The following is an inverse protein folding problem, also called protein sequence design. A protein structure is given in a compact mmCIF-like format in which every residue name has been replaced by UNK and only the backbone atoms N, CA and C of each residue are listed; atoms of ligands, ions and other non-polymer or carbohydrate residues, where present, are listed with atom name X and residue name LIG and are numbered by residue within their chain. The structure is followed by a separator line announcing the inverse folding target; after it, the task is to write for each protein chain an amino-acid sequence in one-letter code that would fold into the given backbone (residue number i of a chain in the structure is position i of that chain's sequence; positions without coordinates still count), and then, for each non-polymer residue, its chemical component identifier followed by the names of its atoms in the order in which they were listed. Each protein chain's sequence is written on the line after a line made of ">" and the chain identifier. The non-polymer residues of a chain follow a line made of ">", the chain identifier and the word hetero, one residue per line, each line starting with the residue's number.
data_IF_152302434443
#
_entry.id   IF_152302434443
#
_cell.length_a   1.000
_cell.length_b   1.000
_cell.length_c   1.000
_cell.angle_alpha   90.00
_cell.angle_beta   90.00
_cell.angle_gamma   90.00
#
_symmetry.space_group_name_H-M   'P 1'
#
loop_
_entity.id
_entity.type
_entity.pdbx_description
1 polymer ?
#
# COMPACT_ATOMS: atom_id res chain seq x y z
N UNK A 1 24.79 58.61 21.95
CA UNK A 1 24.44 58.70 23.89
C UNK A 1 23.25 57.78 23.25
N UNK A 2 22.95 56.29 23.27
CA UNK A 2 22.01 55.38 23.27
C UNK A 2 21.81 54.31 24.19
N UNK A 3 20.33 54.45 25.03
CA UNK A 3 20.88 53.31 26.23
C UNK A 3 20.41 51.73 25.52
N UNK A 4 21.14 50.84 26.89
CA UNK A 4 20.69 49.97 26.30
C UNK A 4 19.45 49.23 27.43
N UNK A 5 18.97 48.14 26.44
CA UNK A 5 17.76 47.38 27.65
C UNK A 5 18.31 45.88 27.36
N UNK A 6 19.10 45.20 27.80
CA UNK A 6 18.67 43.48 28.28
C UNK A 6 17.70 43.74 28.77
N UNK A 7 16.66 42.24 28.79
CA UNK A 7 16.78 41.13 29.59
C UNK A 7 15.28 40.11 29.51
N UNK A 8 15.39 38.85 29.39
CA UNK A 8 14.25 38.07 29.63
C UNK A 8 13.87 37.43 28.01
N UNK A 9 13.58 36.44 28.27
CA UNK A 9 13.57 34.67 28.52
C UNK A 9 13.61 33.59 27.71
N UNK A 10 14.91 32.99 27.42
CA UNK A 10 14.87 31.38 27.79
C UNK A 10 13.52 30.66 28.11
N UNK A 11 13.42 29.61 27.73
CA UNK A 11 12.91 28.60 27.97
C UNK A 11 13.27 26.85 26.87
N UNK A 12 14.12 26.39 27.09
CA UNK A 12 13.98 25.09 26.91
C UNK A 12 14.51 24.52 25.73
N UNK A 13 15.72 24.37 24.67
CA UNK A 13 15.92 23.45 24.18
C UNK A 13 17.03 22.72 25.39
N UNK A 14 16.92 21.08 25.13
CA UNK A 14 17.73 20.15 25.07
C UNK A 14 16.45 18.66 26.19
N UNK A 15 16.85 17.70 25.37
CA UNK A 15 17.56 16.44 25.68
C UNK A 15 17.66 14.84 24.52
N UNK A 16 19.16 15.19 24.29
CA UNK A 16 19.52 14.06 23.85
C UNK A 16 20.98 13.74 24.22
N UNK A 17 21.07 12.68 25.08
CA UNK A 17 22.22 11.94 25.15
C UNK A 17 22.05 10.50 25.93
N UNK A 18 22.38 9.83 25.80
CA UNK A 18 22.84 8.43 26.96
C UNK A 18 21.84 7.55 27.33
N UNK A 19 22.33 6.32 26.73
CA UNK A 19 23.43 5.22 27.56
C UNK A 19 23.37 4.14 26.61
N UNK A 20 24.46 3.47 26.19
CA UNK A 20 25.18 2.39 26.06
C UNK A 20 25.40 1.18 27.29
N UNK A 21 25.41 0.18 27.00
CA UNK A 21 26.01 -0.88 27.32
C UNK A 21 25.72 -1.67 28.69
N UNK A 22 24.91 -3.10 28.81
CA UNK A 22 25.96 -3.66 29.59
C UNK A 22 25.08 -5.75 29.16
N UNK A 23 26.01 -6.45 29.53
CA UNK A 23 25.50 -7.87 29.18
C UNK A 23 25.08 -8.85 30.61
N UNK A 24 24.75 -10.24 29.78
CA UNK A 24 24.48 -11.49 30.20
C UNK A 24 23.74 -12.32 31.24
N UNK A 25 23.03 -12.66 31.60
CA UNK A 25 22.59 -13.97 31.99
C UNK A 25 21.11 -14.54 31.75
N UNK A 26 21.98 -15.67 31.37
CA UNK A 26 20.96 -17.05 31.09
C UNK A 26 20.40 -17.78 32.97
N UNK A 27 19.17 -17.86 32.38
CA UNK A 27 18.50 -18.96 33.53
C UNK A 27 17.10 -19.47 32.80
N UNK A 28 16.80 -20.80 32.93
CA UNK A 28 16.20 -21.66 32.45
C UNK A 28 14.95 -21.79 33.21
N UNK A 29 13.82 -22.10 32.84
CA UNK A 29 12.80 -23.15 33.17
C UNK A 29 11.34 -22.74 33.27
N UNK A 30 10.51 -23.00 32.57
CA UNK A 30 9.16 -22.83 32.83
C UNK A 30 7.87 -23.19 32.05
N UNK A 31 7.70 -24.66 31.39
CA UNK A 31 6.98 -25.01 30.13
C UNK A 31 5.35 -24.75 30.79
N UNK A 32 4.42 -23.65 30.52
CA UNK A 32 3.35 -24.28 30.29
C UNK A 32 2.15 -23.49 29.37
N UNK A 33 1.42 -24.38 28.29
CA UNK A 33 1.17 -24.42 27.35
C UNK A 33 -0.26 -23.49 27.77
N UNK A 34 -0.10 -22.33 27.80
CA UNK A 34 -2.03 -21.39 27.94
C UNK A 34 -2.19 -20.82 26.10
N UNK A 35 -3.40 -21.89 25.57
CA UNK A 35 -4.01 -21.05 24.55
C UNK A 35 -5.06 -19.73 24.61
N UNK A 36 -4.09 -18.53 24.61
CA UNK A 36 -4.61 -17.37 24.63
C UNK A 36 -4.95 -17.12 23.47
N UNK A 37 -6.65 -16.88 23.54
CA UNK A 37 -7.30 -16.15 22.35
C UNK A 37 -6.79 -14.53 22.98
N UNK A 38 -6.43 -14.07 21.91
CA UNK A 38 -5.84 -12.65 21.55
C UNK A 38 -7.60 -11.75 21.40
N UNK A 39 -8.22 -11.57 22.71
CA UNK A 39 -8.98 -10.48 22.42
C UNK A 39 -8.42 -8.99 21.85
N UNK A 40 -8.48 -8.73 20.77
CA UNK A 40 -7.78 -7.54 20.02
C UNK A 40 -8.88 -6.66 20.74
N UNK A 41 -8.53 -5.78 21.99
CA UNK A 41 -8.90 -4.73 22.53
C UNK A 41 -8.02 -3.53 22.40
N UNK A 42 -8.06 -2.73 20.81
CA UNK A 42 -7.10 -1.40 20.53
C UNK A 42 -8.38 -1.12 19.93
N UNK A 43 -9.40 -0.23 20.14
CA UNK A 43 -9.94 0.61 20.11
C UNK A 43 -10.60 1.63 20.63
N UNK A 44 -10.35 2.18 20.91
CA UNK A 44 -10.63 3.17 22.28
C UNK A 44 -10.34 4.85 22.76
N UNK A 45 -9.24 5.00 21.73
CA UNK A 45 -8.68 6.47 22.11
C UNK A 45 -8.03 7.41 20.81
N UNK A 46 -8.87 6.94 19.62
CA UNK A 46 -8.63 8.11 18.49
C UNK A 46 -9.68 8.99 18.18
N UNK A 47 -11.26 8.75 19.15
CA UNK A 47 -12.05 9.17 18.39
C UNK A 47 -12.11 10.52 18.77
N UNK A 48 -11.59 11.46 19.99
CA UNK A 48 -12.14 12.79 20.11
C UNK A 48 -11.21 13.61 18.83
N UNK A 49 -9.84 13.44 17.93
CA UNK A 49 -9.56 14.69 17.68
C UNK A 49 -9.85 14.24 16.22
N UNK A 50 -10.85 13.87 15.64
CA UNK A 50 -11.08 13.56 14.32
C UNK A 50 -12.50 14.93 14.52
N UNK A 51 -12.56 15.44 15.03
CA UNK A 51 -13.63 16.92 15.38
C UNK A 51 -13.79 18.19 14.26
N UNK A 52 -12.04 18.79 14.59
CA UNK A 52 -11.36 20.04 13.99
C UNK A 52 -11.20 20.17 12.54
N UNK A 53 -10.85 18.79 12.12
CA UNK A 53 -9.95 18.68 11.18
C UNK A 53 -11.36 18.65 9.78
N UNK A 54 -12.42 18.81 10.34
CA UNK A 54 -13.70 18.76 8.96
C UNK A 54 -14.06 20.21 9.57
N UNK A 55 -13.46 21.24 10.00
CA UNK A 55 -13.85 22.60 9.73
C UNK A 55 -14.27 23.19 8.40
N UNK A 56 -14.03 22.65 7.19
CA UNK A 56 -14.53 23.02 5.99
C UNK A 56 -16.09 22.01 5.64
N UNK A 57 -16.63 21.07 6.41
CA UNK A 57 -18.30 21.12 6.02
C UNK A 57 -19.36 21.65 5.94
N UNK A 58 -19.41 22.50 5.05
CA UNK A 58 -20.45 23.54 4.65
C UNK A 58 -21.62 23.02 5.82
N UNK A 59 -21.92 23.30 6.92
CA UNK A 59 -23.54 23.32 7.01
C UNK A 59 -24.42 22.84 6.12
N UNK A 60 -24.97 21.95 6.04
CA UNK A 60 -26.32 21.87 5.16
C UNK A 60 -25.73 20.86 3.91
N UNK A 61 -24.56 20.80 3.47
CA UNK A 61 -23.97 19.65 2.51
C UNK A 61 -24.37 18.35 2.27
N UNK A 62 -25.29 18.31 0.79
CA UNK A 62 -25.95 16.86 1.35
C UNK A 62 -24.41 15.66 0.55
N UNK A 63 -23.92 14.90 1.36
CA UNK A 63 -23.26 14.18 0.79
C UNK A 63 -24.47 12.74 0.12
N UNK A 64 -23.46 12.15 -0.47
CA UNK A 64 -24.15 10.70 -1.48
C UNK A 64 -23.65 9.64 -0.85
N UNK A 65 -23.90 8.72 -1.03
CA UNK A 65 -22.99 7.13 -0.90
C UNK A 65 -21.96 7.11 -1.86
N UNK A 66 -20.79 6.75 -2.10
CA UNK A 66 -19.76 6.78 -3.18
C UNK A 66 -19.47 5.54 -3.50
N UNK A 67 -19.50 4.81 -4.82
CA UNK A 67 -18.61 3.88 -5.38
C UNK A 67 -17.34 3.81 -5.68
N UNK A 68 -16.26 2.87 -5.36
CA UNK A 68 -15.32 2.96 -5.52
C UNK A 68 -14.59 1.57 -6.29
N UNK A 69 -13.33 1.45 -7.26
CA UNK A 69 -12.95 0.46 -7.79
C UNK A 69 -11.34 0.63 -8.07
N UNK A 70 -10.80 -0.23 -8.12
CA UNK A 70 -8.94 -0.27 -8.20
C UNK A 70 -7.94 -1.53 -7.67
N UNK A 71 -6.89 -0.95 -7.25
CA UNK A 71 -5.69 -1.53 -6.21
C UNK A 71 -6.41 -2.46 -5.23
N UNK A 72 -6.09 -3.61 -5.64
CA UNK A 72 -5.59 -4.50 -4.52
C UNK A 72 -4.96 -4.40 -3.18
N UNK A 73 -3.83 -3.32 -3.66
CA UNK A 73 -3.00 -3.16 -2.46
C UNK A 73 -3.62 -2.09 -1.09
N UNK A 74 -4.40 -1.05 -1.80
CA UNK A 74 -4.69 -0.39 -0.67
C UNK A 74 -6.11 -0.87 -0.01
N UNK A 75 -6.73 -1.81 -0.82
CA UNK A 75 -8.56 -1.89 -0.63
C UNK A 75 -8.66 -2.61 1.09
N UNK A 76 -8.01 -2.83 1.48
CA UNK A 76 -8.54 -2.88 3.32
C UNK A 76 -8.18 -1.04 3.68
N UNK A 77 -7.44 -0.45 3.11
CA UNK A 77 -6.84 1.08 3.28
C UNK A 77 -8.51 1.88 3.60
N UNK A 78 -8.48 1.24 1.79
CA UNK A 78 -10.14 2.05 1.30
C UNK A 78 -11.37 1.92 1.80
N UNK A 79 -11.60 0.32 2.49
CA UNK A 79 -13.15 -0.45 2.95
C UNK A 79 -12.85 -0.35 4.25
N UNK A 80 -12.02 -0.10 5.25
CA UNK A 80 -11.53 -0.41 6.30
C UNK A 80 -11.23 0.94 7.20
N UNK A 81 -10.48 1.81 6.58
CA UNK A 81 -10.23 3.17 7.14
C UNK A 81 -10.96 4.15 6.88
N UNK A 82 -10.74 4.54 5.33
CA UNK A 82 -10.70 5.52 4.49
C UNK A 82 -12.38 6.14 4.66
N UNK A 83 -13.07 4.61 3.67
CA UNK A 83 -14.73 4.06 3.95
C UNK A 83 -15.33 4.57 5.66
N UNK A 84 -14.76 3.92 6.61
CA UNK A 84 -15.23 4.75 7.85
C UNK A 84 -14.93 6.05 8.53
N UNK A 85 -13.91 6.44 7.60
CA UNK A 85 -13.96 8.13 8.10
C UNK A 85 -14.62 8.86 7.18
N UNK A 86 -14.81 8.21 5.88
CA UNK A 86 -15.93 8.94 4.81
C UNK A 86 -17.39 8.97 5.88
N UNK A 87 -17.77 7.74 6.47
CA UNK A 87 -19.19 7.58 7.19
C UNK A 87 -19.17 8.91 8.27
N UNK A 88 -17.97 8.55 8.99
CA UNK A 88 -18.26 9.36 10.32
C UNK A 88 -18.13 11.43 9.52
N UNK A 89 -17.30 11.67 8.62
CA UNK A 89 -17.40 12.62 7.74
C UNK A 89 -19.02 13.34 7.20
N UNK A 90 -19.58 12.18 6.64
CA UNK A 90 -20.33 12.61 5.73
C UNK A 90 -22.35 12.40 6.15
N UNK A 91 -22.15 12.01 7.64
CA UNK A 91 -23.37 11.76 8.31
C UNK A 91 -23.70 10.06 7.92
N UNK A 92 -22.85 9.47 8.01
CA UNK A 92 -23.07 8.04 7.63
C UNK A 92 -23.32 7.60 6.15
N UNK A 93 -23.07 8.31 5.04
CA UNK A 93 -22.79 7.94 4.09
C UNK A 93 -21.88 6.32 3.62
N UNK A 94 -21.78 6.06 2.82
CA UNK A 94 -21.11 4.79 2.88
C UNK A 94 -20.02 4.90 1.42
N UNK A 95 -19.01 4.19 1.49
CA UNK A 95 -17.98 4.26 0.33
C UNK A 95 -17.87 2.12 0.02
N UNK A 96 -18.48 1.84 -1.07
CA UNK A 96 -18.66 0.74 -1.32
C UNK A 96 -17.12 0.50 -2.45
N UNK A 97 -16.32 -0.06 -2.35
CA UNK A 97 -15.47 -0.24 -2.62
C UNK A 97 -15.43 -1.75 -3.26
N UNK A 98 -15.17 -2.14 -4.74
CA UNK A 98 -14.27 -3.11 -5.10
C UNK A 98 -13.14 -3.16 -5.45
N UNK A 99 -12.17 -4.38 -4.74
CA UNK A 99 -10.86 -4.25 -5.54
C UNK A 99 -10.66 -5.07 -6.53
N UNK A 100 -10.19 -4.22 -7.74
CA UNK A 100 -10.02 -4.60 -9.35
C UNK A 100 -9.27 -3.98 -9.51
N UNK A 101 -8.00 -4.56 -10.46
CA UNK A 101 -6.88 -3.84 -10.56
C UNK A 101 -7.19 -3.31 -12.17
N UNK A 102 -8.43 -3.47 -12.61
CA UNK A 102 -8.81 -3.36 -14.35
C UNK A 102 -9.42 -2.26 -14.16
N UNK A 103 -9.60 -1.15 -13.10
CA UNK A 103 -10.09 0.24 -12.96
C UNK A 103 -9.13 1.36 -13.83
N UNK A 104 -8.05 1.53 -14.48
CA UNK A 104 -7.67 2.11 -15.26
C UNK A 104 -8.21 1.67 -16.45
N UNK A 105 -8.29 0.28 -17.15
CA UNK A 105 -9.00 0.18 -18.30
C UNK A 105 -10.22 0.51 -18.52
N UNK A 106 -11.01 0.75 -17.53
CA UNK A 106 -12.52 0.78 -16.98
C UNK A 106 -12.80 2.69 -17.24
N UNK A 107 -11.76 3.00 -16.75
CA UNK A 107 -11.56 4.55 -17.17
C UNK A 107 -11.25 4.79 -18.13
N UNK A 108 -10.90 4.32 -19.39
CA UNK A 108 -10.14 4.35 -20.61
C UNK A 108 -9.12 5.05 -20.52
N UNK A 109 -7.96 4.97 -19.92
CA UNK A 109 -6.60 5.31 -19.73
C UNK A 109 -5.69 4.36 -20.89
N UNK A 110 -6.17 3.23 -21.42
CA UNK A 110 -5.62 2.37 -22.27
C UNK A 110 -6.35 2.20 -23.88
N UNK A 111 -7.84 3.12 -24.08
CA UNK A 111 -8.01 3.52 -25.25
C UNK A 111 -9.25 4.55 -24.97
N UNK A 112 -9.60 5.37 -25.84
CA UNK A 112 -9.99 6.44 -26.58
C UNK A 112 -11.42 5.29 -27.20
N UNK A 113 -12.60 5.70 -26.50
CA UNK A 113 -13.80 5.45 -26.76
C UNK A 113 -14.73 4.88 -25.51
N UNK A 114 -13.82 4.91 -24.85
CA UNK A 114 -14.85 3.96 -23.01
C UNK A 114 -14.76 5.26 -22.20
N UNK A 115 -16.23 5.21 -22.73
CA UNK A 115 -16.78 6.38 -21.95
C UNK A 115 -16.67 5.49 -19.87
N UNK A 116 -16.53 6.72 -19.03
CA UNK A 116 -16.12 5.93 -17.77
C UNK A 116 -17.10 5.64 -17.37
N UNK A 117 -16.86 4.12 -16.36
CA UNK A 117 -17.88 3.03 -15.77
C UNK A 117 -18.29 3.45 -14.26
N UNK A 118 -19.11 4.46 -13.92
CA UNK A 118 -20.07 4.49 -12.86
C UNK A 118 -19.47 5.29 -11.72
N UNK A 119 -18.16 4.88 -11.39
CA UNK A 119 -17.76 5.19 -10.01
C UNK A 119 -17.36 6.06 -9.89
N UNK A 120 -17.40 7.19 -8.72
CA UNK A 120 -17.20 8.56 -8.32
C UNK A 120 -14.95 8.26 -7.54
N UNK A 121 -14.87 7.06 -7.08
CA UNK A 121 -13.57 6.54 -7.11
C UNK A 121 -13.24 6.14 -7.30
N UNK A 122 -11.48 5.81 -7.98
CA UNK A 122 -11.07 4.86 -8.69
C UNK A 122 -9.41 5.26 -8.20
N UNK A 123 -8.66 3.67 -7.65
CA UNK A 123 -7.71 3.59 -7.19
C UNK A 123 -6.82 3.01 -8.14
N UNK A 124 -5.62 3.02 -7.94
CA UNK A 124 -4.19 2.19 -8.96
C UNK A 124 -2.86 2.55 -7.92
N UNK A 125 -2.40 1.24 -8.00
CA UNK A 125 -0.89 1.28 -7.73
C UNK A 125 0.34 1.28 -9.08
N UNK A 126 -0.31 1.49 -10.19
CA UNK A 126 0.34 1.80 -11.43
C UNK A 126 -0.27 3.01 -12.24
N UNK A 127 0.28 3.70 -11.85
CA UNK A 127 -0.49 5.51 -12.46
C UNK A 127 -0.56 5.59 -13.43
N UNK A 128 -1.80 6.25 -14.72
CA UNK A 128 -1.85 6.25 -15.99
C UNK A 128 -0.39 7.37 -16.50
N UNK A 129 -0.06 6.74 -17.74
CA UNK A 129 1.05 7.68 -17.94
C UNK A 129 0.43 8.71 -18.79
N UNK A 130 1.63 9.89 -19.21
CA UNK A 130 0.88 11.24 -19.73
C UNK A 130 -0.74 10.79 -20.71
N UNK A 131 -0.07 9.85 -21.88
CA UNK A 131 -0.84 9.22 -22.92
C UNK A 131 -2.05 8.90 -22.24
N UNK A 132 -2.39 8.06 -21.08
CA UNK A 132 -3.56 7.66 -20.32
C UNK A 132 -4.28 8.40 -19.85
N UNK A 133 -3.68 9.59 -19.30
CA UNK A 133 -4.37 10.74 -18.55
C UNK A 133 -4.86 11.49 -19.51
N UNK A 134 -4.16 11.76 -20.68
CA UNK A 134 -4.92 12.35 -22.34
C UNK A 134 -6.21 11.68 -22.34
N UNK A 135 -6.15 10.44 -22.29
CA UNK A 135 -7.08 9.34 -22.67
C UNK A 135 -8.35 9.30 -22.19
N UNK A 136 -7.97 9.96 -20.59
CA UNK A 136 -9.25 9.57 -19.57
C UNK A 136 -9.97 11.13 -19.82
N UNK A 137 -8.98 12.00 -19.88
CA UNK A 137 -9.61 13.47 -20.11
C UNK A 137 -10.46 13.37 -21.56
N UNK A 138 -10.09 12.83 -22.70
CA UNK A 138 -10.39 13.40 -23.85
C UNK A 138 -12.16 12.18 -23.81
N UNK A 139 -12.30 10.89 -22.89
CA UNK A 139 -12.94 10.24 -22.57
C UNK A 139 -14.03 10.75 -21.80
N UNK A 140 -13.89 12.47 -21.07
CA UNK A 140 -14.32 12.78 -20.51
C UNK A 140 -14.69 14.10 -20.86
N UNK A 141 -14.70 14.05 -22.10
CA UNK A 141 -15.00 15.36 -22.51
C UNK A 141 -14.21 16.55 -22.69
N UNK A 142 -12.76 16.18 -22.44
CA UNK A 142 -11.76 17.20 -23.18
C UNK A 142 -11.41 18.65 -22.52
N UNK A 143 -12.43 18.74 -21.78
CA UNK A 143 -11.85 20.20 -20.98
C UNK A 143 -11.83 19.38 -19.67
N UNK A 144 -12.10 18.13 -18.99
CA UNK A 144 -11.70 17.55 -18.09
C UNK A 144 -10.10 17.67 -17.68
N UNK A 145 -9.73 18.40 -16.25
CA UNK A 145 -8.88 17.90 -15.32
C UNK A 145 -8.82 16.62 -14.80
N UNK A 146 -7.71 15.54 -15.19
CA UNK A 146 -7.78 14.62 -13.68
C UNK A 146 -6.48 14.66 -13.41
N UNK A 147 -6.67 14.58 -11.92
CA UNK A 147 -5.32 14.69 -11.19
C UNK A 147 -5.96 13.16 -10.47
N UNK A 148 -4.23 12.61 -10.40
CA UNK A 148 -3.39 11.38 -10.13
C UNK A 148 -2.68 11.66 -8.54
N UNK A 149 -3.54 11.25 -7.26
CA UNK A 149 -3.33 12.02 -5.85
C UNK A 149 -2.72 10.56 -5.41
N UNK A 150 -1.31 10.65 -5.31
CA UNK A 150 -0.37 9.75 -4.48
C UNK A 150 -1.34 9.57 -2.97
N UNK A 151 -1.40 8.65 -1.87
CA UNK A 151 -2.44 8.66 -0.95
C UNK A 151 -1.44 8.11 0.25
N UNK A 152 -1.26 6.99 -0.15
CA UNK A 152 -0.66 6.33 0.98
C UNK A 152 0.54 5.44 0.10
N UNK A 153 2.16 4.92 0.88
CA UNK A 153 2.97 3.93 1.05
C UNK A 153 2.83 2.74 1.63
N UNK A 154 2.52 1.84 0.41
CA UNK A 154 2.56 0.41 0.39
C UNK A 154 3.24 -0.26 0.67
N UNK A 155 3.57 -1.43 1.60
CA UNK A 155 4.49 -2.58 1.43
C UNK A 155 3.80 -4.06 0.71
N UNK A 156 4.30 -4.67 -0.40
CA UNK A 156 4.49 -5.61 -0.79
C UNK A 156 5.28 -6.59 0.02
N UNK A 157 4.92 -7.33 0.76
CA UNK A 157 4.87 -8.84 1.68
C UNK A 157 5.87 -10.03 0.40
N UNK A 158 6.50 -10.39 0.91
CA UNK A 158 6.88 -11.88 0.45
C UNK A 158 6.43 -13.04 1.21
N UNK A 159 5.43 -13.55 1.07
CA UNK A 159 4.84 -14.38 1.90
C UNK A 159 5.27 -16.06 1.76
N UNK A 160 4.92 -17.00 2.26
CA UNK A 160 5.83 -18.27 2.10
C UNK A 160 5.31 -19.59 2.79
N UNK A 161 5.51 -20.38 3.00
CA UNK A 161 4.84 -21.28 3.17
C UNK A 161 5.51 -22.71 3.04
N UNK A 162 6.33 -23.46 4.48
CA UNK A 162 7.56 -24.36 3.65
C UNK A 162 6.87 -25.92 3.65
N UNK A 163 7.77 -26.21 2.93
CA UNK A 163 7.38 -28.04 2.58
C UNK A 163 7.54 -28.44 3.90
N UNK A 164 6.39 -29.85 4.03
CA UNK A 164 6.17 -30.97 4.84
C UNK A 164 7.35 -31.57 5.34
N UNK A 165 7.91 -30.80 6.43
CA UNK A 165 9.16 -31.55 6.65
C UNK A 165 10.27 -30.59 6.72
N UNK A 166 10.20 -29.16 6.05
CA UNK A 166 10.91 -28.62 6.12
C UNK A 166 10.82 -27.58 7.45
N UNK A 167 11.66 -27.14 8.19
CA UNK A 167 11.61 -26.05 9.35
C UNK A 167 11.90 -24.97 9.23
N UNK A 168 11.76 -23.60 9.79
CA UNK A 168 12.80 -22.53 10.19
C UNK A 168 12.78 -22.39 11.22
N UNK A 169 13.87 -21.65 11.80
CA UNK A 169 14.05 -20.68 12.87
C UNK A 169 14.24 -19.09 12.77
N UNK A 170 13.92 -18.61 13.47
CA UNK A 170 13.58 -17.07 13.53
C UNK A 170 13.18 -16.45 12.34
N UNK A 171 12.99 -15.12 12.02
CA UNK A 171 13.05 -14.34 11.10
C UNK A 171 13.57 -14.87 9.37
N UNK A 172 12.79 -15.59 8.69
CA UNK A 172 13.25 -16.08 7.79
C UNK A 172 14.09 -14.64 6.26
N UNK A 173 14.83 -14.45 5.98
CA UNK A 173 15.37 -13.87 4.93
C UNK A 173 15.35 -14.16 3.71
N UNK A 174 14.44 -13.96 2.77
CA UNK A 174 13.99 -14.32 1.27
C UNK A 174 15.53 -13.22 0.61
N UNK A 175 16.13 -13.89 -0.32
CA UNK A 175 17.03 -13.67 -1.16
C UNK A 175 16.39 -13.07 -2.06
N UNK A 176 16.29 -11.99 -2.90
CA UNK A 176 16.05 -11.18 -4.37
C UNK A 176 16.40 -12.31 -5.47
N UNK A 177 17.76 -12.84 -5.58
CA UNK A 177 17.93 -13.59 -6.95
C UNK A 177 17.15 -15.31 -6.58
N UNK A 178 16.92 -15.32 -5.45
CA UNK A 178 15.92 -16.65 -5.25
C UNK A 178 14.74 -16.44 -5.38
N UNK A 179 14.55 -15.48 -4.78
CA UNK A 179 12.73 -14.98 -5.56
C UNK A 179 12.34 -15.02 -7.22
N UNK A 180 13.79 -14.52 -7.78
CA UNK A 180 13.34 -14.33 -9.04
C UNK A 180 13.68 -15.38 -9.82
N UNK A 181 14.48 -16.63 -9.45
CA UNK A 181 14.53 -18.00 -9.47
C UNK A 181 13.44 -18.84 -9.57
N UNK A 182 12.58 -18.41 -8.45
CA UNK A 182 11.53 -19.41 -8.14
C UNK A 182 10.44 -19.06 -9.39
N UNK A 183 10.31 -16.89 -9.50
CA UNK A 183 9.07 -17.25 -10.20
C UNK A 183 9.61 -17.43 -11.86
N UNK A 184 10.54 -17.23 -12.04
CA UNK A 184 11.42 -17.48 -13.71
C UNK A 184 11.39 -18.68 -14.03
N UNK A 185 11.93 -19.73 -13.44
CA UNK A 185 12.55 -21.00 -14.14
C UNK A 185 12.03 -21.94 -13.14
N UNK A 186 11.36 -22.02 -11.80
CA UNK A 186 10.40 -22.79 -10.80
C UNK A 186 11.49 -23.68 -10.15
N UNK A 187 13.32 -23.38 -10.10
CA UNK A 187 13.72 -23.87 -9.85
C UNK A 187 14.27 -23.25 -8.00
N UNK A 188 13.89 -22.77 -7.69
CA UNK A 188 13.98 -22.29 -6.13
C UNK A 188 13.60 -23.16 -5.11
N UNK A 189 14.26 -23.70 -4.61
CA UNK A 189 14.49 -24.53 -3.21
C UNK A 189 13.92 -23.56 -2.10
N UNK A 190 13.21 -24.23 -0.94
CA UNK A 190 13.22 -23.38 0.25
C UNK A 190 14.80 -22.90 0.91
N UNK A 191 15.52 -24.12 1.23
CA UNK A 191 17.18 -23.57 1.29
C UNK A 191 17.65 -22.79 0.31
N UNK A 192 17.45 -22.45 -0.85
CA UNK A 192 17.68 -21.65 -1.62
C UNK A 192 17.69 -19.97 -1.14
N UNK A 193 16.18 -20.18 -0.97
CA UNK A 193 15.33 -18.99 -0.85
C UNK A 193 15.55 -18.13 0.54
N UNK A 194 15.95 -19.02 1.73
CA UNK A 194 16.14 -18.75 2.77
C UNK A 194 17.46 -19.03 3.43
N UNK A 195 18.46 -19.94 3.02
CA UNK A 195 19.72 -20.15 3.13
C UNK A 195 19.44 -21.35 4.34
N UNK A 196 20.54 -21.03 5.03
CA UNK A 196 20.98 -21.62 6.25
C UNK A 196 19.73 -21.42 7.68
N UNK A 197 18.87 -20.61 7.15
CA UNK A 197 17.91 -20.99 8.09
C UNK A 197 16.67 -21.60 8.41
N UNK A 198 16.81 -22.67 7.61
CA UNK A 198 15.64 -23.44 7.20
C UNK A 198 16.80 -24.89 7.30
N UNK A 199 15.97 -25.99 8.05
CA UNK A 199 16.55 -27.08 8.24
C UNK A 199 15.39 -28.44 7.80
N UNK A 200 15.75 -30.02 7.59
CA UNK A 200 14.82 -30.73 7.29
C UNK A 200 15.25 -31.20 5.63
N UNK A 201 15.23 -32.50 5.66
CA UNK A 201 15.35 -33.02 3.99
C UNK A 201 14.39 -32.08 2.65
N UNK A 202 13.44 -32.32 3.29
CA UNK A 202 12.37 -31.31 2.34
C UNK A 202 12.42 -29.91 1.92
N UNK A 203 13.42 -29.21 2.49
CA UNK A 203 13.51 -27.79 2.32
C UNK A 203 14.46 -27.87 0.93
N UNK A 204 14.90 -29.02 0.58
CA UNK A 204 15.55 -28.88 -1.02
C UNK A 204 14.64 -29.17 -1.78
N UNK A 205 13.28 -29.21 -1.68
CA UNK A 205 11.97 -29.78 -2.18
C UNK A 205 11.70 -27.91 -3.02
N UNK A 206 11.38 -28.13 -4.71
CA UNK A 206 11.17 -27.01 -5.15
C UNK A 206 9.92 -26.12 -4.78
N UNK A 207 9.81 -24.19 -4.38
CA UNK A 207 8.87 -23.84 -4.23
C UNK A 207 8.11 -23.67 -5.32
N UNK A 208 6.88 -23.63 -5.44
CA UNK A 208 6.26 -23.24 -6.30
C UNK A 208 5.20 -21.56 -5.98
N UNK A 209 5.50 -21.12 -6.95
CA UNK A 209 5.21 -19.59 -6.89
C UNK A 209 3.71 -19.41 -7.23
N UNK A 210 3.12 -18.66 -6.36
CA UNK A 210 2.16 -18.25 -6.53
C UNK A 210 1.73 -16.48 -6.67
N UNK A 211 0.76 -16.18 -7.35
CA UNK A 211 0.49 -14.87 -8.07
C UNK A 211 -0.84 -14.65 -8.43
N UNK A 212 -0.71 -13.58 -8.62
CA UNK A 212 -2.65 -12.95 -9.48
C UNK A 212 -2.51 -13.19 -10.41
N UNK A 213 -4.03 -13.50 -10.77
CA UNK A 213 -4.37 -14.53 -11.91
C UNK A 213 -4.22 -13.08 -13.01
N UNK A 214 -4.19 -11.92 -12.62
CA UNK A 214 -4.89 -10.71 -13.84
C UNK A 214 -3.84 -9.53 -13.55
N UNK A 215 -3.39 -8.66 -14.71
CA UNK A 215 -2.49 -7.53 -14.44
C UNK A 215 -3.07 -7.24 -12.92
N UNK A 216 -2.11 -6.52 -12.48
CA UNK A 216 -2.27 -5.71 -11.00
C UNK A 216 -0.73 -4.72 -10.74
N UNK A 217 -1.20 -3.38 -10.41
CA UNK A 217 -0.13 -2.85 -10.02
C UNK A 217 1.02 -3.08 -8.95
N UNK A 218 -0.09 -4.07 -7.98
CA UNK A 218 0.98 -4.48 -7.28
C UNK A 218 2.10 -5.63 -7.65
N UNK A 219 1.32 -6.77 -8.54
CA UNK A 219 2.01 -7.16 -9.55
C UNK A 219 3.13 -6.79 -10.34
N UNK A 220 3.26 -5.45 -10.64
CA UNK A 220 4.00 -4.46 -11.57
C UNK A 220 5.16 -4.16 -10.67
N UNK A 221 4.50 -3.69 -9.63
CA UNK A 221 5.68 -3.45 -8.70
C UNK A 221 6.45 -4.51 -7.51
N UNK A 222 6.13 -5.58 -7.66
CA UNK A 222 6.98 -6.80 -7.15
C UNK A 222 8.01 -7.21 -8.58
N UNK A 223 7.02 -7.52 -9.78
CA UNK A 223 8.33 -7.31 -10.78
C UNK A 223 9.06 -6.13 -10.63
N UNK A 224 8.97 -5.01 -10.86
CA UNK A 224 10.14 -3.76 -11.58
C UNK A 224 10.46 -3.97 -9.82
N UNK A 225 10.38 -4.35 -8.46
CA UNK A 225 11.68 -4.52 -7.77
C UNK A 225 12.52 -5.64 -8.38
N UNK A 226 12.24 -6.88 -9.29
CA UNK A 226 13.34 -7.68 -9.16
C UNK A 226 13.85 -7.22 -10.30
N UNK A 227 13.22 -6.53 -11.14
CA UNK A 227 14.28 -5.95 -12.22
C UNK A 227 14.89 -4.66 -11.84
N UNK A 228 15.06 -4.12 -10.96
CA UNK A 228 16.07 -3.08 -10.13
C UNK A 228 17.06 -3.64 -9.50
N UNK A 229 17.44 -4.92 -8.81
CA UNK A 229 18.03 -5.68 -8.82
C UNK A 229 18.56 -6.22 -9.20
N UNK A 230 18.65 -6.41 -10.41
CA UNK A 230 19.37 -6.92 -11.88
C UNK A 230 18.59 -8.04 -12.56
N UNK A 231 17.97 -8.60 -11.89
CA UNK A 231 16.74 -9.93 -12.20
C UNK A 231 15.92 -9.77 -13.12
N UNK A 232 16.35 -9.33 -14.04
CA UNK A 232 15.20 -8.58 -15.80
C UNK A 232 14.42 -10.09 -16.27
N UNK A 233 15.46 -11.23 -16.25
CA UNK A 233 14.66 -12.29 -16.96
C UNK A 233 13.49 -12.77 -16.38
N UNK A 234 12.88 -12.21 -14.94
CA UNK A 234 11.80 -12.29 -14.47
C UNK A 234 10.85 -11.11 -14.93
N UNK A 235 11.02 -10.50 -15.99
CA UNK A 235 10.24 -8.88 -15.97
C UNK A 235 9.88 -8.83 -17.65
N UNK A 236 10.18 -10.04 -18.35
CA UNK A 236 10.01 -9.94 -19.72
C UNK A 236 8.57 -9.63 -20.54
N UNK A 237 7.76 -9.56 -19.95
CA UNK A 237 6.34 -8.88 -19.14
C UNK A 237 6.04 -8.38 -17.76
N UNK A 238 6.67 -6.86 -17.84
CA UNK A 238 5.38 -6.29 -16.60
C UNK A 238 4.25 -5.86 -17.33
N UNK A 239 3.88 -6.02 -18.30
CA UNK A 239 2.62 -6.31 -19.44
C UNK A 239 2.21 -7.98 -19.05
N UNK A 240 2.64 -9.11 -18.85
CA UNK A 240 2.45 -10.26 -19.36
C UNK A 240 2.06 -11.28 -18.59
N UNK A 241 1.75 -12.89 -19.15
CA UNK A 241 1.62 -13.84 -18.05
C UNK A 241 3.11 -14.56 -17.53
N UNK A 242 2.31 -14.83 -16.60
CA UNK A 242 3.83 -15.76 -15.38
C UNK A 242 4.07 -16.99 -16.53
N UNK A 243 5.35 -17.11 -16.25
CA UNK A 243 5.79 -18.40 -16.61
C UNK A 243 4.93 -19.65 -16.19
N UNK A 244 4.84 -21.11 -16.75
CA UNK A 244 3.91 -21.89 -16.70
C UNK A 244 4.12 -22.59 -15.48
N UNK A 245 5.06 -22.14 -14.58
CA UNK A 245 5.87 -22.71 -13.36
C UNK A 245 5.17 -22.01 -12.13
N UNK A 246 4.29 -20.59 -12.58
CA UNK A 246 3.55 -19.87 -11.12
C UNK A 246 2.01 -20.30 -11.78
N UNK A 247 1.71 -20.67 -10.39
CA UNK A 247 0.15 -20.81 -9.96
C UNK A 247 -0.18 -19.16 -9.72
N UNK A 248 -0.69 -18.67 -10.50
CA UNK A 248 -1.43 -17.17 -11.27
C UNK A 248 -3.10 -17.50 -10.95
N UNK A 249 -3.63 -18.22 -9.96
CA UNK A 249 -5.02 -17.83 -9.34
C UNK A 249 -5.35 -17.18 -8.56
N UNK A 250 -4.90 -16.62 -8.38
CA UNK A 250 -5.09 -15.28 -7.04
C UNK A 250 -6.06 -14.12 -7.49
N UNK A 251 -7.47 -13.93 -7.28
CA UNK A 251 -8.23 -12.74 -7.59
C UNK A 251 -8.12 -11.61 -6.51
N UNK A 252 -7.71 -12.39 -5.54
CA UNK A 252 -7.54 -10.91 -4.03
C UNK A 252 -6.59 -11.01 -3.24
N UNK A 253 -5.57 -10.12 -2.46
CA UNK A 253 -5.12 -10.42 -1.43
C UNK A 253 -5.41 -11.78 -0.21
N UNK A 254 -6.46 -11.81 0.13
CA UNK A 254 -7.48 -12.83 1.12
C UNK A 254 -6.79 -14.16 0.26
N UNK A 255 -7.17 -13.96 -1.20
CA UNK A 255 -7.08 -15.16 -1.70
C UNK A 255 -5.80 -16.04 -1.99
N UNK A 256 -4.59 -14.95 -2.31
CA UNK A 256 -3.53 -15.16 -1.98
C UNK A 256 -3.09 -15.91 -0.92
N UNK A 257 -2.96 -15.19 -0.13
CA UNK A 257 -2.80 -15.68 1.37
C UNK A 257 -3.05 -17.29 1.79
N UNK A 258 -4.56 -16.92 1.33
CA UNK A 258 -5.35 -18.39 1.68
C UNK A 258 -4.61 -19.34 0.68
N UNK A 259 -4.41 -19.40 -0.32
CA UNK A 259 -3.70 -19.85 -1.26
C UNK A 259 -1.98 -20.56 -1.02
N UNK A 260 -1.30 -19.84 -0.56
CA UNK A 260 0.05 -19.64 0.10
C UNK A 260 -0.11 -20.44 1.47
N UNK A 261 -0.97 -20.02 2.45
CA UNK A 261 -1.20 -20.78 4.12
C UNK A 261 -1.31 -22.61 3.82
N UNK A 262 -2.43 -22.70 2.32
CA UNK A 262 -2.94 -23.98 2.28
C UNK A 262 -1.87 -25.63 0.79
N UNK A 263 -0.60 -24.30 0.34
CA UNK A 263 -0.32 -25.09 -0.92
C UNK A 263 1.27 -25.20 0.24
N UNK A 264 1.64 -26.30 0.81
CA UNK A 264 3.14 -26.31 1.25
C UNK A 264 4.01 -26.16 0.50
N UNK A 265 5.24 -25.95 0.36
CA UNK A 265 6.36 -25.66 -0.17
C UNK A 265 5.37 -24.22 -1.31
N UNK A 266 5.08 -23.32 -0.93
CA UNK A 266 4.78 -21.99 -1.72
C UNK A 266 5.31 -20.69 -1.42
N UNK A 267 5.49 -20.03 -2.08
CA UNK A 267 6.06 -18.53 -1.92
C UNK A 267 4.74 -17.58 -3.12
N UNK A 268 4.63 -16.67 -2.13
CA UNK A 268 4.10 -15.69 -2.99
C UNK A 268 4.29 -14.44 -2.94
N UNK A 269 3.89 -12.99 -3.48
CA UNK A 269 3.56 -11.83 -2.92
C UNK A 269 2.09 -10.88 -2.53
N UNK A 270 1.95 -10.24 -1.40
CA UNK A 270 0.79 -9.46 -1.32
C UNK A 270 0.77 -7.99 -0.40
N UNK A 271 -0.06 -7.44 -0.57
CA UNK A 271 0.16 -6.27 0.38
C UNK A 271 -0.02 -6.84 1.96
N UNK A 272 1.20 -6.27 2.38
CA UNK A 272 1.41 -6.57 4.14
C UNK A 272 0.21 -6.75 4.97
N UNK A 273 -0.57 -5.59 4.74
CA UNK A 273 -1.91 -5.40 5.75
C UNK A 273 -2.59 -6.51 4.85
N UNK A 274 -3.01 -7.08 3.99
CA UNK A 274 -3.78 -8.41 3.73
C UNK A 274 -3.07 -9.98 4.30
N UNK A 275 -1.73 -9.66 4.32
CA UNK A 275 -0.70 -10.84 5.15
C UNK A 275 -1.09 -10.73 6.50
N UNK A 276 -1.46 -9.76 6.89
CA UNK A 276 -1.51 -9.60 8.48
C UNK A 276 -2.45 -9.88 9.15
N UNK A 277 -3.84 -9.72 7.89
CA UNK A 277 -5.08 -9.30 8.28
C UNK A 277 -5.36 -11.29 8.13
N UNK A 278 -4.52 -11.63 6.94
CA UNK A 278 -4.80 -13.53 7.33
C UNK A 278 -4.07 -13.99 8.03
N UNK A 279 -3.85 -13.73 9.36
CA UNK A 279 -2.98 -14.74 10.06
C UNK A 279 -1.54 -14.66 10.12
N UNK A 280 -0.64 -14.00 8.95
CA UNK A 280 0.45 -14.05 8.77
C UNK A 280 1.35 -13.09 9.86
N UNK A 281 2.82 -14.12 10.24
CA UNK A 281 3.52 -13.38 10.81
C UNK A 281 4.77 -13.78 10.19
N UNK A 282 5.74 -12.94 11.19
CA UNK A 282 7.15 -12.98 10.71
C UNK A 282 7.72 -13.79 11.39
N UNK A 283 7.37 -14.67 12.55
CA UNK A 283 7.97 -15.38 13.63
C UNK A 283 7.11 -17.06 13.50
N UNK A 284 6.28 -17.13 12.42
CA UNK A 284 5.98 -18.11 12.19
C UNK A 284 7.15 -19.24 11.28
N UNK A 285 7.13 -20.36 11.85
CA UNK A 285 8.52 -21.30 10.63
C UNK A 285 7.89 -22.62 10.14
N UNK A 286 6.56 -22.71 10.64
CA UNK A 286 6.16 -24.52 10.25
C UNK A 286 4.89 -24.20 9.77
N UNK A 287 4.19 -22.97 9.63
CA UNK A 287 2.95 -22.37 8.63
C UNK A 287 3.44 -21.28 7.52
N UNK A 288 2.16 -20.85 7.38
CA UNK A 288 2.29 -19.86 6.48
C UNK A 288 3.18 -18.42 7.37
N UNK A 289 4.57 -17.54 6.45
CA UNK A 289 4.60 -15.95 6.96
C UNK A 289 5.20 -15.70 6.15
N UNK A 290 5.54 -14.01 6.88
CA UNK A 290 5.68 -12.92 5.87
C UNK A 290 7.59 -13.27 5.83
N UNK A 291 8.16 -13.38 5.06
CA UNK A 291 9.90 -13.28 4.72
C UNK A 291 10.07 -11.84 4.94
N UNK A 292 11.37 -11.64 5.76
CA UNK A 292 12.33 -10.52 5.27
C UNK A 292 12.54 -10.37 4.23
N UNK A 293 12.91 -9.07 3.25
CA UNK A 293 13.68 -9.05 1.73
C UNK A 293 14.73 -8.24 2.21
N UNK A 294 16.32 -8.59 1.50
CA UNK A 294 17.25 -8.25 1.59
C UNK A 294 17.25 -7.87 3.43
N UNK A 295 17.14 -9.13 3.94
CA UNK A 295 17.64 -8.92 5.59
C UNK A 295 16.41 -7.80 6.08
N UNK A 296 15.56 -6.88 5.57
CA UNK A 296 14.82 -5.88 6.25
C UNK A 296 13.00 -6.40 6.08
N UNK A 297 12.94 -6.32 7.33
CA UNK A 297 11.20 -6.47 7.42
C UNK A 297 10.31 -5.71 6.96
N UNK A 298 9.48 -6.32 6.53
CA UNK A 298 8.17 -5.72 5.80
C UNK A 298 7.31 -4.65 7.02
N UNK A 299 7.38 -4.93 7.63
CA UNK A 299 6.67 -4.46 9.22
C UNK A 299 7.95 -3.64 10.17
N UNK A 300 7.56 -2.46 10.79
CA UNK A 300 8.09 -2.13 11.54
C UNK A 300 7.39 -2.12 12.90
N UNK A 301 7.93 -2.26 13.93
CA UNK A 301 7.12 -2.17 15.37
C UNK A 301 6.86 -0.69 15.79
N UNK A 302 6.32 0.26 16.24
CA UNK A 302 6.41 1.55 16.77
C UNK A 302 5.17 1.70 17.74
N UNK A 303 5.98 1.44 19.21
CA UNK A 303 5.55 1.49 20.51
C UNK A 303 4.56 -0.10 19.98
N UNK A 304 3.01 0.14 20.37
CA UNK A 304 2.11 -0.57 20.35
C UNK A 304 1.90 -1.29 18.78
N UNK A 305 2.26 -0.64 18.40
CA UNK A 305 1.44 -0.41 16.54
C UNK A 305 2.28 -1.16 15.56
N UNK A 306 2.06 -1.99 14.89
CA UNK A 306 2.53 -2.72 13.64
C UNK A 306 2.51 -1.57 12.31
N UNK A 307 3.52 -1.38 11.61
CA UNK A 307 3.14 -0.26 10.16
C UNK A 307 3.69 -0.98 9.14
N UNK A 308 3.52 -0.71 8.32
CA UNK A 308 5.00 -1.15 6.99
C UNK A 308 6.30 -0.16 7.34
N UNK A 309 7.19 -0.95 6.91
CA UNK A 309 8.23 -0.30 6.62
C UNK A 309 9.10 0.42 5.26
N UNK A 310 7.78 0.94 5.19
CA UNK A 310 7.65 2.00 3.93
C UNK A 310 8.39 3.53 3.74
N UNK A 311 8.42 4.26 5.36
CA UNK A 311 8.54 4.99 6.01
C UNK A 311 10.27 5.98 5.32
N UNK A 312 10.74 4.99 5.46
CA UNK A 312 12.08 4.87 4.53
C UNK A 312 12.85 5.19 3.28
N UNK A 313 11.48 5.02 2.52
CA UNK A 313 11.81 5.23 1.20
C UNK A 313 11.86 6.22 0.45
N UNK A 314 13.31 6.30 -0.08
CA UNK A 314 12.96 7.78 -1.20
C UNK A 314 12.55 6.86 -2.53
N UNK A 315 11.79 8.14 -3.16
CA UNK A 315 11.19 7.44 -4.39
C UNK A 315 12.66 8.43 -5.72
N UNK A 316 12.00 7.36 -7.12
CA UNK A 316 13.15 7.84 -7.63
C UNK A 316 12.59 9.66 -8.50
N UNK A 317 12.80 10.52 -8.35
CA UNK A 317 13.03 11.93 -8.74
C UNK A 317 12.73 12.29 -10.27
N UNK A 318 11.04 12.69 -10.73
CA UNK A 318 10.50 13.85 -10.83
C UNK A 318 10.57 14.52 -10.53
N UNK A 319 10.74 15.65 -10.66
CA UNK A 319 10.08 16.92 -9.96
C UNK A 319 9.00 16.95 -9.85
N UNK A 320 8.32 16.49 -8.84
CA UNK A 320 6.17 16.01 -8.29
C UNK A 320 6.20 17.58 -8.28
N UNK A 321 5.88 18.89 -9.78
CA UNK A 321 5.95 20.33 -9.02
C UNK A 321 4.02 20.18 -8.73
N UNK A 322 3.61 18.99 -9.38
CA UNK A 322 1.86 19.23 -9.35
C UNK A 322 1.01 18.07 -9.01
N UNK A 323 0.06 17.55 -9.05
CA UNK A 323 -0.33 16.79 -8.47
C UNK A 323 -0.82 15.79 -10.12
N UNK A 324 -0.94 16.45 -11.34
CA UNK A 324 -1.52 15.89 -12.25
C UNK A 324 0.36 15.51 -13.14
N UNK A 325 1.08 15.84 -12.46
CA UNK A 325 2.50 15.29 -12.80
C UNK A 325 2.68 13.53 -13.52
N UNK A 326 3.24 13.52 -14.48
CA UNK A 326 3.61 11.74 -14.49
C UNK A 326 4.21 11.18 -13.62
N UNK A 327 3.09 10.70 -12.67
CA UNK A 327 3.66 9.67 -11.63
C UNK A 327 3.80 8.47 -12.54
N UNK A 328 3.83 7.80 -13.73
CA UNK A 328 4.46 6.67 -14.48
C UNK A 328 5.78 6.75 -14.12
N UNK A 329 6.29 5.64 -13.69
CA UNK A 329 8.00 5.66 -13.11
C UNK A 329 8.32 5.91 -11.68
N UNK A 330 6.99 6.12 -11.01
CA UNK A 330 7.78 6.27 -9.78
C UNK A 330 8.05 5.34 -8.50
N UNK A 331 9.54 5.17 -8.39
CA UNK A 331 9.67 3.28 -7.08
C UNK A 331 10.35 4.13 -6.50
N UNK A 332 10.47 3.19 -5.18
CA UNK A 332 11.42 3.15 -4.51
C UNK A 332 13.01 3.05 -5.24
N UNK A 333 13.69 4.27 -4.83
CA UNK A 333 15.13 4.18 -5.38
C UNK A 333 16.26 3.30 -4.41
N UNK A 334 15.85 2.38 -4.67
CA UNK A 334 17.18 0.90 -4.37
C UNK A 334 18.60 1.15 -4.39
N UNK A 335 18.76 2.23 -5.28
CA UNK A 335 20.55 2.45 -5.35
C UNK A 335 20.76 3.41 -4.34
N UNK A 336 19.69 4.87 -3.41
CA UNK A 336 20.05 5.22 -2.57
C UNK A 336 20.86 4.55 -1.74
N UNK A 337 22.08 4.97 -0.81
CA UNK A 337 22.28 4.86 0.54
C UNK A 337 21.65 4.78 1.55
N UNK A 338 21.24 5.76 1.67
CA UNK A 338 20.17 6.08 2.61
C UNK A 338 18.60 5.64 2.50
N UNK A 339 18.70 4.35 1.78
CA UNK A 339 17.90 3.63 1.79
C UNK A 339 17.53 2.86 2.99
N UNK A 340 16.74 3.09 3.54
CA UNK A 340 16.76 2.03 4.88
C UNK A 340 15.06 1.46 5.15
N UNK A 341 14.68 1.52 4.14
CA UNK A 341 12.82 0.90 4.55
C UNK A 341 12.97 -0.57 3.95
N UNK A 342 11.85 -1.13 3.46
CA UNK A 342 11.53 -2.42 3.59
C UNK A 342 11.55 -2.45 1.59
N UNK A 343 12.49 -3.21 0.78
CA UNK A 343 12.99 -2.51 -0.46
C UNK A 343 11.85 -3.21 -1.70
N UNK A 344 10.79 -3.45 -1.21
CA UNK A 344 9.20 -3.96 -1.92
C UNK A 344 8.26 -2.84 -1.58
N UNK A 345 8.39 -1.69 -1.65
CA UNK A 345 7.35 -0.52 -1.30
C UNK A 345 7.12 -0.15 -2.58
N UNK A 346 5.83 0.31 -2.57
CA UNK A 346 5.19 1.43 -3.74
C UNK A 346 4.24 2.62 -3.25
N UNK A 347 3.83 4.09 -3.98
CA UNK A 347 3.49 4.56 -4.17
C UNK A 347 1.64 3.98 -4.14
N UNK A 348 0.84 4.50 -3.52
CA UNK A 348 -0.49 3.99 -3.92
C UNK A 348 -1.45 5.50 -4.50
N UNK A 349 -2.20 5.90 -5.24
CA UNK A 349 -2.79 6.82 -6.19
C UNK A 349 -4.46 6.28 -6.06
N UNK A 350 -4.88 7.99 -5.96
CA UNK A 350 -6.61 7.71 -5.95
C UNK A 350 -6.39 8.72 -7.44
N UNK A 351 -7.44 8.64 -8.30
CA UNK A 351 -8.03 9.52 -9.78
C UNK A 351 -9.21 10.10 -9.14
N UNK A 352 -9.26 11.52 -9.49
CA UNK A 352 -10.46 12.35 -9.55
C UNK A 352 -10.44 13.36 -10.88
N UNK A 353 -11.79 13.85 -11.08
CA UNK A 353 -11.74 14.76 -12.01
C UNK A 353 -11.91 16.47 -11.34
N UNK A 354 -11.07 17.76 -11.53
CA UNK A 354 -10.67 18.39 -11.08
C UNK A 354 -11.74 19.52 -11.86
N UNK A 355 -12.84 19.34 -12.69
CA UNK A 355 -13.97 19.77 -13.43
C UNK A 355 -14.91 19.28 -12.34
N UNK A 356 -15.74 20.39 -12.27
CA UNK A 356 -17.21 19.76 -11.51
C UNK A 356 -17.88 19.30 -12.27
N UNK A 357 -18.13 17.95 -11.28
CA UNK A 357 -18.72 16.57 -11.77
C UNK A 357 -20.39 16.65 -12.69
N UNK A 358 -20.82 17.95 -12.18
CA UNK A 358 -21.64 18.18 -13.24
C UNK A 358 -21.84 18.65 -14.76
N UNK A 359 -20.53 18.47 -15.20
CA UNK A 359 -20.01 18.79 -16.19
C UNK A 359 -19.09 17.53 -17.36
N UNK A 360 -18.98 16.44 -16.43
CA UNK A 360 -18.92 14.92 -16.86
C UNK A 360 -20.13 14.31 -18.11
N UNK A 361 -19.46 14.08 -18.68
CA UNK A 361 -20.36 13.16 -19.81
C UNK A 361 -20.99 11.95 -18.92
N UNK A 362 -22.55 11.70 -19.09
CA UNK A 362 -23.41 10.99 -18.75
C UNK A 362 -22.84 9.65 -18.49
N UNK A 363 -23.30 8.72 -17.38
CA UNK A 363 -22.40 7.51 -16.87
C UNK A 363 -22.71 6.29 -18.12
N UNK A 364 -22.15 5.99 -18.45
CA UNK A 364 -22.42 4.92 -19.21
C UNK A 364 -23.77 3.95 -19.00
N UNK A 365 -24.13 3.39 -17.80
CA UNK A 365 -25.83 3.41 -17.50
C UNK A 365 -26.70 4.41 -17.46
N UNK A 366 -26.49 5.25 -17.84
CA UNK A 366 -27.59 5.93 -17.46
C UNK A 366 -27.55 7.48 -16.79
N UNK A 367 -27.76 8.30 -15.89
CA UNK A 367 -27.71 9.46 -15.24
C UNK A 367 -26.34 10.51 -15.41
N UNK A 368 -26.51 11.47 -15.25
CA UNK A 368 -25.84 13.04 -15.29
C UNK A 368 -25.32 12.44 -13.77
N UNK A 369 -23.87 13.11 -13.60
CA UNK A 369 -23.05 12.89 -12.37
C UNK A 369 -24.05 14.54 -11.53
N UNK A 370 -24.03 14.22 -10.29
CA UNK A 370 -24.63 15.18 -9.61
C UNK A 370 -23.75 16.18 -8.47
N UNK A 371 -23.79 17.50 -8.30
CA UNK A 371 -23.05 18.05 -7.44
C UNK A 371 -22.59 17.92 -6.29
N UNK A 372 -23.60 17.07 -5.95
CA UNK A 372 -23.60 15.94 -4.50
C UNK A 372 -22.32 14.79 -4.26
N UNK A 373 -22.52 14.38 -5.54
CA UNK A 373 -21.30 13.10 -5.90
C UNK A 373 -20.16 13.73 -6.24
N UNK A 374 -19.90 14.83 -6.77
CA UNK A 374 -18.86 15.58 -6.85
C UNK A 374 -18.30 16.42 -5.44
N UNK A 375 -18.95 17.08 -4.67
CA UNK A 375 -19.01 17.10 -2.79
C UNK A 375 -17.98 16.12 -2.15
N UNK A 376 -19.26 14.99 -2.27
CA UNK A 376 -18.57 13.91 -1.61
C UNK A 376 -17.34 13.18 -1.78
N UNK A 377 -17.00 13.37 -3.46
CA UNK A 377 -15.27 12.58 -3.57
C UNK A 377 -14.61 13.95 -3.42
N UNK A 378 -15.16 14.84 -3.40
CA UNK A 378 -13.31 15.98 -2.88
C UNK A 378 -13.75 15.98 -1.21
N UNK A 379 -14.70 15.64 -0.58
CA UNK A 379 -14.39 15.38 1.02
C UNK A 379 -13.90 14.19 1.23
N UNK A 380 -13.97 13.29 0.18
CA UNK A 380 -13.26 11.96 0.52
C UNK A 380 -11.98 12.27 -0.03
N UNK A 381 -11.53 12.74 -0.80
CA UNK A 381 -10.13 12.80 -1.02
C UNK A 381 -9.31 13.80 -0.37
N UNK A 382 -9.93 14.98 0.23
CA UNK A 382 -9.51 15.49 1.24
C UNK A 382 -9.31 15.06 2.40
N UNK A 383 -10.45 14.17 3.15
CA UNK A 383 -10.16 13.13 3.93
C UNK A 383 -8.29 12.10 4.03
N UNK A 384 -8.77 11.79 3.28
CA UNK A 384 -7.66 10.63 2.94
C UNK A 384 -6.32 11.42 2.64
N UNK A 385 -5.99 12.43 1.90
CA UNK A 385 -5.09 13.35 1.84
C UNK A 385 -4.40 14.07 2.89
N UNK A 386 -5.41 14.64 4.11
CA UNK A 386 -6.03 15.28 5.24
C UNK A 386 -4.89 15.18 6.07
N UNK A 387 -3.90 15.76 6.32
CA UNK A 387 -2.73 15.87 7.21
C UNK A 387 -2.90 15.47 8.74
N UNK A 388 -4.14 15.73 9.05
CA UNK A 388 -4.89 15.24 10.53
C UNK A 388 -5.67 14.46 10.40
N UNK A 389 -6.21 13.31 9.42
CA UNK A 389 -6.94 12.76 9.32
C UNK A 389 -6.82 11.25 8.96
N UNK A 390 -6.98 10.59 7.51
CA UNK A 390 -7.08 9.69 6.55
C UNK A 390 -5.31 9.40 6.44
N UNK A 391 -4.44 10.14 6.04
CA UNK A 391 -3.60 10.20 5.87
C UNK A 391 -2.27 9.76 7.28
N UNK A 392 -2.98 9.88 8.66
CA UNK A 392 -2.34 9.03 9.39
C UNK A 392 -2.77 8.24 10.03
N UNK A 393 -3.99 7.90 9.70
CA UNK A 393 -5.11 6.90 10.34
C UNK A 393 -4.70 5.38 9.69
N UNK A 394 -4.05 5.46 8.36
CA UNK A 394 -3.29 4.34 7.94
C UNK A 394 -2.35 4.05 8.42
N UNK A 395 -1.21 4.27 8.89
CA UNK A 395 -0.41 3.80 10.05
C UNK A 395 -1.26 2.76 10.81
N UNK A 396 -2.26 2.45 11.25
CA UNK A 396 -2.53 1.87 12.05
C UNK A 396 -3.03 0.19 11.46
N UNK A 397 -2.67 0.41 10.43
CA UNK A 397 -3.52 -0.61 9.45
C UNK A 397 -2.17 -1.03 8.59
N UNK A 398 -0.68 -0.97 8.43
CA UNK A 398 0.26 -2.26 8.04
C UNK A 398 0.51 -0.92 6.38
N UNK A 399 -0.04 0.16 6.55
CA UNK A 399 0.22 1.33 5.72
C UNK A 399 1.58 2.29 6.05
N UNK A 400 1.75 2.80 5.16
CA UNK A 400 2.83 4.03 5.68
C UNK A 400 2.38 5.55 5.64
N UNK A 401 2.22 6.67 6.09
CA UNK A 401 2.23 8.10 5.34
C UNK A 401 2.69 8.18 4.48
N UNK A 402 2.76 9.13 3.38
CA UNK A 402 3.29 9.74 2.26
C UNK A 402 4.53 10.57 2.75
N UNK A 403 5.60 10.87 2.42
CA UNK A 403 6.77 11.40 2.56
C UNK A 403 6.23 13.47 2.38
N UNK A 404 6.56 13.91 2.75
CA UNK A 404 6.17 15.15 3.25
C UNK A 404 6.04 16.14 2.44
N UNK A 405 6.95 15.86 1.45
CA UNK A 405 6.71 16.85 -0.25
C UNK A 405 5.56 16.02 -0.94
N UNK A 406 5.55 14.96 -0.95
CA UNK A 406 4.75 13.76 -1.64
C UNK A 406 3.26 14.18 -0.84
N UNK A 407 3.27 14.46 0.27
CA UNK A 407 1.66 14.91 0.94
C UNK A 407 1.56 16.35 0.47
N UNK A 408 2.09 16.97 0.41
CA UNK A 408 1.78 18.88 -0.19
C UNK A 408 0.96 18.64 -1.37
N UNK A 409 1.76 17.50 -2.17
CA UNK A 409 1.44 17.95 -3.64
C UNK A 409 -0.05 16.80 -3.88
N UNK A 410 0.23 16.07 -2.65
CA UNK A 410 -1.37 14.95 -3.16
C UNK A 410 -2.50 15.76 -2.55
N UNK A 411 -2.31 16.46 -1.25
CA UNK A 411 -3.27 17.56 -0.79
C UNK A 411 -3.54 18.96 -1.70
N UNK A 412 -2.73 19.01 -2.23
CA UNK A 412 -3.02 20.38 -3.14
C UNK A 412 -4.04 19.86 -4.74
N UNK A 413 -3.30 18.57 -5.16
CA UNK A 413 -4.67 17.61 -6.05
C UNK A 413 -6.24 17.59 -5.66
N UNK A 414 -6.17 17.01 -4.03
CA UNK A 414 -7.52 17.11 -3.76
C UNK A 414 -8.63 17.84 -3.74
N UNK A 415 -7.55 19.17 -3.30
CA UNK A 415 -8.18 20.69 -2.87
C UNK A 415 -8.70 20.97 -3.76
N UNK A 416 -8.47 20.26 -5.83
CA UNK A 416 -8.49 20.79 -7.17
C UNK A 416 -9.74 19.91 -7.72
N UNK A 417 -10.33 19.01 -6.92
CA UNK A 417 -11.31 17.53 -7.04
C UNK A 417 -12.62 18.62 -6.69
N UNK A 418 -13.91 18.97 -7.53
CA UNK A 418 -14.92 19.71 -7.60
C UNK A 418 -16.32 19.28 -7.79
#
# INVERSE_FOLDING_TARGET
>A
MTPRMDQLRQFTSSVLAGSAGERNGVDRMGLLSAKRGIAVLAAGVATAALSTAATGVASGATYTDLTGEGSLLQSIAQSSIWGSGYSTLSGGRTLTYTANDNALTAIGANALGNVPTHLEVYATDDPPSATGIANIRSNAGGTTGVEVIPVAQAAIAVIANLPTGCTGTGPLNARPAQIARAYNSGGATAADVFGTAVSGTACTGLMTPVAYARPSGMTLNFKRYLALRGYSGAVDALAGTWPANVRASASSGGNLVSLVNTTKGSIGYVALAHAISGGLTTTSTTAGFIANVDGQAAQVRVGTRVRSNCNGAAYTSTPFTTANADWNGVFPDLANPSYSGYPICALTYVLGYSDPYTSLPTRATGGAFTAAEGLSVAAYYQYVTGSLSGAIDINAQNYAALPGTIQAIAATGAARIN
#
